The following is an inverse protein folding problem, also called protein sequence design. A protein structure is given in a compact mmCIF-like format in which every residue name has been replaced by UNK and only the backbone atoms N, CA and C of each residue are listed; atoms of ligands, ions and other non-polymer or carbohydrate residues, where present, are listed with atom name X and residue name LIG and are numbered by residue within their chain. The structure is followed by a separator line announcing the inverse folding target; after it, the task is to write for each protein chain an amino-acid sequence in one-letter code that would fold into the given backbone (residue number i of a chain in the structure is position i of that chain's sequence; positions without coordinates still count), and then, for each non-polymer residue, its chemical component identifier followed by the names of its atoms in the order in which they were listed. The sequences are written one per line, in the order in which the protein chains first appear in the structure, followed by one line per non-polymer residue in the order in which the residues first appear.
data_IF_240598742825
#
_entry.id   IF_240598742825
#
_cell.length_a   1.000
_cell.length_b   1.000
_cell.length_c   1.000
_cell.angle_alpha   90.00
_cell.angle_beta   90.00
_cell.angle_gamma   90.00
#
_symmetry.space_group_name_H-M   'P 1'
#
loop_
_entity.id
_entity.type
_entity.pdbx_description
1 polymer ?
#
# COMPACT_ATOMS: atom_id res chain seq x y z
N UNK A 1 -13.49 -10.91 -11.03
CA UNK A 1 -14.29 -12.40 -11.49
C UNK A 1 -15.37 -13.12 -10.50
N UNK A 2 -15.56 -12.64 -8.95
CA UNK A 2 -16.29 -13.11 -8.13
C UNK A 2 -17.64 -13.05 -7.95
N UNK A 3 -17.72 -11.58 -8.55
CA UNK A 3 -19.02 -10.51 -9.17
C UNK A 3 -19.77 -10.99 -10.27
N UNK A 4 -18.71 -11.16 -11.48
CA UNK A 4 -19.23 -11.89 -12.69
C UNK A 4 -19.64 -13.36 -12.25
N UNK A 5 -18.83 -13.89 -11.56
CA UNK A 5 -19.51 -15.71 -11.72
C UNK A 5 -20.56 -16.01 -10.76
N UNK A 6 -20.60 -14.60 -10.01
CA UNK A 6 -22.38 -14.34 -9.29
C UNK A 6 -23.74 -13.95 -10.09
N UNK A 7 -23.13 -13.16 -11.30
CA UNK A 7 -23.91 -13.22 -11.56
C UNK A 7 -23.89 -14.03 -13.07
N UNK A 8 -23.08 -14.62 -13.59
CA UNK A 8 -23.66 -15.59 -14.54
C UNK A 8 -24.31 -17.17 -13.37
N UNK A 9 -23.99 -16.84 -12.29
CA UNK A 9 -24.82 -18.15 -11.45
C UNK A 9 -26.10 -17.47 -11.61
N UNK A 10 -26.71 -16.24 -11.59
CA UNK A 10 -27.88 -15.54 -11.22
C UNK A 10 -28.79 -15.74 -12.63
N UNK A 11 -28.10 -16.23 -13.35
CA UNK A 11 -28.90 -16.20 -14.58
C UNK A 11 -29.07 -17.40 -14.98
N UNK A 12 -28.19 -18.23 -14.58
CA UNK A 12 -28.37 -20.19 -14.83
C UNK A 12 -29.35 -20.17 -13.79
N UNK A 13 -29.59 -19.58 -12.72
CA UNK A 13 -30.74 -19.83 -11.30
C UNK A 13 -31.75 -19.77 -11.77
N UNK A 14 -32.41 -18.72 -12.24
CA UNK A 14 -33.40 -17.95 -12.77
C UNK A 14 -34.11 -18.80 -13.71
N UNK A 15 -33.43 -19.14 -14.37
CA UNK A 15 -33.99 -19.84 -16.06
C UNK A 15 -34.03 -21.56 -15.36
N UNK A 16 -33.58 -22.00 -14.16
CA UNK A 16 -33.71 -23.59 -13.34
C UNK A 16 -34.96 -22.91 -12.77
N UNK A 17 -34.88 -22.07 -12.42
CA UNK A 17 -36.78 -21.52 -11.20
C UNK A 17 -37.86 -21.49 -12.13
N UNK A 18 -37.60 -20.71 -13.18
CA UNK A 18 -39.13 -20.77 -14.12
C UNK A 18 -39.25 -22.47 -14.82
N UNK A 19 -38.36 -23.36 -15.20
CA UNK A 19 -38.32 -24.34 -15.80
C UNK A 19 -39.14 -25.03 -14.26
N UNK A 20 -38.81 -25.13 -13.33
CA UNK A 20 -39.17 -25.79 -11.74
C UNK A 20 -40.72 -25.38 -11.88
N UNK A 21 -40.88 -24.01 -11.52
CA UNK A 21 -42.07 -23.37 -11.50
C UNK A 21 -43.29 -23.92 -12.45
N UNK A 22 -42.88 -23.81 -13.63
CA UNK A 22 -43.86 -24.35 -14.54
C UNK A 22 -43.84 -26.19 -14.76
N UNK A 23 -43.23 -26.48 -14.15
CA UNK A 23 -43.18 -28.13 -13.56
C UNK A 23 -43.56 -28.92 -12.43
N UNK A 24 -43.75 -27.58 -11.47
CA UNK A 24 -44.74 -27.49 -9.86
C UNK A 24 -46.33 -27.42 -10.68
N UNK A 25 -46.75 -26.14 -11.05
CA UNK A 25 -47.54 -25.91 -11.90
C UNK A 25 -48.63 -26.69 -12.74
N UNK A 26 -47.62 -27.54 -13.74
CA UNK A 26 -48.37 -28.69 -14.54
C UNK A 26 -48.57 -29.82 -14.08
N UNK A 27 -47.56 -30.13 -12.72
CA UNK A 27 -48.01 -31.93 -11.90
C UNK A 27 -48.98 -30.81 -11.23
N UNK A 28 -49.55 -29.90 -10.28
CA UNK A 28 -50.82 -29.76 -9.53
C UNK A 28 -51.85 -29.44 -10.36
N UNK A 29 -51.22 -28.73 -11.73
CA UNK A 29 -53.05 -28.66 -12.70
C UNK A 29 -53.79 -30.18 -12.50
N UNK A 30 -52.67 -31.19 -12.40
CA UNK A 30 -53.48 -32.63 -12.48
C UNK A 30 -53.94 -32.84 -11.44
N UNK A 31 -53.32 -32.35 -10.08
CA UNK A 31 -53.67 -32.87 -8.81
C UNK A 31 -54.44 -32.86 -8.33
N UNK A 32 -54.59 -31.20 -7.95
CA UNK A 32 -55.47 -30.58 -7.46
C UNK A 32 -55.29 -28.80 -8.30
N UNK A 33 -55.97 -28.18 -9.12
CA UNK A 33 -56.24 -26.61 -9.61
C UNK A 33 -56.02 -25.75 -8.67
N UNK A 34 -56.74 -26.23 -7.67
CA UNK A 34 -56.80 -25.09 -6.73
C UNK A 34 -55.72 -24.79 -5.94
N UNK A 35 -54.57 -25.78 -5.70
CA UNK A 35 -53.58 -25.78 -5.47
C UNK A 35 -52.25 -25.64 -6.25
N UNK A 36 -52.61 -25.79 -7.15
CA UNK A 36 -51.53 -25.27 -9.19
C UNK A 36 -50.75 -24.00 -8.55
N UNK A 37 -51.94 -22.84 -8.81
CA UNK A 37 -51.20 -21.58 -8.38
C UNK A 37 -50.77 -21.88 -7.09
N UNK A 38 -50.90 -21.43 -5.81
CA UNK A 38 -50.32 -21.24 -4.93
C UNK A 38 -49.12 -21.90 -4.55
N UNK A 39 -48.46 -23.46 -5.10
CA UNK A 39 -47.44 -24.06 -4.71
C UNK A 39 -46.73 -23.30 -5.95
N UNK A 40 -46.83 -23.18 -6.85
CA UNK A 40 -46.24 -22.09 -7.95
C UNK A 40 -45.46 -20.69 -7.24
N UNK A 41 -46.76 -20.04 -6.80
CA UNK A 41 -46.50 -18.63 -6.29
C UNK A 41 -45.31 -19.13 -5.06
N UNK A 42 -45.86 -19.91 -3.98
CA UNK A 42 -44.62 -20.07 -3.34
C UNK A 42 -43.41 -20.61 -3.73
N UNK A 43 -43.10 -21.78 -4.36
CA UNK A 43 -42.26 -21.61 -5.65
C UNK A 43 -41.25 -20.22 -5.73
N UNK A 44 -41.89 -19.54 -6.61
CA UNK A 44 -41.08 -18.50 -6.74
C UNK A 44 -40.77 -17.57 -6.00
N UNK A 45 -41.68 -17.21 -5.19
CA UNK A 45 -41.08 -16.82 -3.78
C UNK A 45 -39.88 -17.19 -2.89
N UNK A 46 -40.13 -18.38 -2.65
CA UNK A 46 -38.95 -19.36 -2.00
C UNK A 46 -37.62 -19.07 -2.37
N UNK A 47 -37.80 -18.95 -3.99
CA UNK A 47 -36.38 -19.19 -4.48
C UNK A 47 -35.80 -18.15 -5.05
N UNK A 48 -36.69 -16.62 -4.59
CA UNK A 48 -35.91 -15.31 -4.98
C UNK A 48 -34.36 -15.28 -4.34
N UNK A 49 -33.48 -14.94 -5.12
CA UNK A 49 -32.01 -14.82 -4.63
C UNK A 49 -32.04 -13.50 -3.74
N UNK A 50 -32.84 -13.05 -3.50
CA UNK A 50 -32.63 -11.48 -2.59
C UNK A 50 -31.36 -11.83 -1.39
N UNK A 51 -31.32 -13.00 -0.67
CA UNK A 51 -30.10 -13.00 -0.03
C UNK A 51 -28.88 -13.30 -0.29
N UNK A 52 -28.89 -13.97 -1.48
CA UNK A 52 -27.85 -14.33 -1.72
C UNK A 52 -27.04 -12.88 -2.59
N UNK A 53 -27.80 -12.13 -3.49
CA UNK A 53 -27.50 -10.89 -4.42
C UNK A 53 -27.01 -9.43 -3.12
N UNK A 54 -28.16 -9.96 -2.03
CA UNK A 54 -27.43 -8.59 -1.31
C UNK A 54 -25.97 -9.19 -0.12
N UNK A 55 -25.79 -10.63 0.10
CA UNK A 55 -24.55 -10.88 0.92
C UNK A 55 -23.06 -10.31 0.31
N UNK A 56 -22.50 -10.04 -0.56
CA UNK A 56 -21.51 -9.40 -1.17
C UNK A 56 -21.45 -8.16 -0.96
N UNK A 57 -22.70 -7.13 -1.49
CA UNK A 57 -22.27 -5.66 -1.52
C UNK A 57 -22.50 -5.48 -0.40
N UNK A 58 -23.30 -5.94 0.83
CA UNK A 58 -23.32 -4.81 1.86
C UNK A 58 -22.52 -5.28 2.24
N UNK A 59 -22.02 -6.42 2.37
CA UNK A 59 -20.68 -6.17 3.48
C UNK A 59 -18.97 -5.92 2.63
N UNK A 60 -18.93 -5.62 1.74
CA UNK A 60 -18.41 -4.88 1.06
C UNK A 60 -18.37 -3.51 1.23
N UNK A 61 -19.46 -2.75 1.51
CA UNK A 61 -19.82 -1.51 1.39
C UNK A 61 -19.25 -1.21 3.21
N UNK A 62 -19.84 -2.29 3.96
CA UNK A 62 -19.45 -2.13 5.22
C UNK A 62 -18.18 -2.60 5.01
N UNK A 63 -17.05 -3.23 4.66
CA UNK A 63 -15.96 -3.52 5.13
C UNK A 63 -15.19 -2.09 4.21
N UNK A 64 -15.66 -1.36 3.15
CA UNK A 64 -14.70 -0.19 2.79
C UNK A 64 -14.90 0.87 3.90
N UNK A 65 -16.20 1.04 4.55
CA UNK A 65 -16.59 2.19 5.23
C UNK A 65 -15.36 2.04 6.52
N UNK A 66 -15.42 0.86 6.88
CA UNK A 66 -14.47 0.76 8.18
C UNK A 66 -13.12 0.82 7.89
N UNK A 67 -12.76 -0.28 6.37
CA UNK A 67 -11.14 0.70 6.13
C UNK A 67 -11.08 1.86 5.82
N UNK A 68 -11.76 2.81 5.07
CA UNK A 68 -11.88 4.50 5.39
C UNK A 68 -11.90 4.71 7.01
N UNK A 69 -12.57 4.59 7.85
CA UNK A 69 -12.55 5.10 9.39
C UNK A 69 -11.02 4.54 10.09
N UNK A 70 -10.50 3.96 9.48
CA UNK A 70 -8.66 4.34 9.82
C UNK A 70 -7.96 4.66 9.05
N UNK A 71 -8.07 5.27 8.34
CA UNK A 71 -7.37 6.23 6.87
C UNK A 71 -7.34 5.47 5.81
N UNK A 72 -7.98 3.66 5.55
CA UNK A 72 -6.91 3.16 4.40
C UNK A 72 -8.20 2.98 3.60
N UNK A 73 -8.14 3.85 2.49
CA UNK A 73 -9.23 4.27 1.07
C UNK A 73 -9.05 3.40 -0.21
N UNK A 74 -10.07 2.70 -0.21
CA UNK A 74 -10.22 1.56 -1.30
C UNK A 74 -11.01 2.74 -2.63
N UNK A 75 -9.74 2.55 -3.46
CA UNK A 75 -10.10 3.11 -4.92
C UNK A 75 -11.21 2.21 -6.24
N UNK A 76 -10.80 1.02 -5.88
CA UNK A 76 -11.54 -0.18 -6.83
C UNK A 76 -12.62 -1.03 -6.18
N UNK A 77 -13.48 -1.16 -6.26
CA UNK A 77 -13.99 -2.64 -6.16
C UNK A 77 -13.63 -3.84 -5.70
N UNK A 78 -12.49 -3.99 -6.32
CA UNK A 78 -11.92 -5.74 -5.74
C UNK A 78 -10.97 -5.97 -4.58
N UNK A 79 -10.71 -4.37 -3.98
CA UNK A 79 -9.30 -4.11 -3.70
C UNK A 79 -9.61 -5.21 -2.16
N UNK A 80 -10.75 -5.08 -1.49
CA UNK A 80 -11.39 -5.57 -0.28
C UNK A 80 -10.74 -7.19 -0.64
N UNK A 81 -11.41 -7.54 -1.93
CA UNK A 81 -11.42 -8.80 -2.30
C UNK A 81 -10.20 -9.57 -2.57
N UNK A 82 -9.16 -8.94 -3.18
CA UNK A 82 -7.93 -9.17 -3.26
C UNK A 82 -7.04 -9.20 -1.65
N UNK A 83 -7.21 -8.31 -1.26
CA UNK A 83 -6.78 -7.73 0.36
C UNK A 83 -6.84 -9.47 0.80
N UNK A 84 -7.88 -10.22 1.10
CA UNK A 84 -8.32 -11.14 1.75
C UNK A 84 -7.02 -12.43 1.21
N UNK A 85 -6.72 -12.46 -0.04
CA UNK A 85 -5.62 -13.52 -1.10
C UNK A 85 -4.36 -13.15 -0.40
N UNK A 86 -3.98 -11.63 -0.48
CA UNK A 86 -2.44 -11.53 -0.11
C UNK A 86 -2.00 -12.61 0.70
N UNK A 87 -0.63 -12.80 -0.39
CA UNK A 87 0.30 -14.16 0.07
C UNK A 87 2.05 -13.32 0.74
N UNK A 88 1.70 -12.23 -0.16
CA UNK A 88 3.01 -11.45 -0.37
C UNK A 88 3.09 -10.16 -0.26
N UNK A 89 3.27 -9.25 0.91
CA UNK A 89 4.22 -7.55 0.68
C UNK A 89 4.67 -7.25 -0.13
N UNK A 90 5.08 -6.34 -0.56
CA UNK A 90 6.11 -6.14 -1.32
C UNK A 90 6.49 -4.54 -0.78
N UNK A 91 7.16 -4.04 0.15
CA UNK A 91 7.39 -2.98 0.31
C UNK A 91 8.45 -2.12 -0.62
N UNK A 92 8.14 -0.60 -1.11
CA UNK A 92 9.70 -0.03 -1.46
C UNK A 92 10.15 0.83 0.10
N UNK A 93 11.09 1.44 -0.05
CA UNK A 93 12.02 1.75 1.02
C UNK A 93 11.35 3.09 1.66
N UNK A 94 11.94 4.24 0.90
CA UNK A 94 11.81 5.46 0.68
C UNK A 94 10.46 5.67 0.91
N UNK A 95 10.23 6.95 1.26
CA UNK A 95 8.88 7.37 1.82
C UNK A 95 7.92 6.20 2.31
N UNK A 96 8.44 5.26 2.56
CA UNK A 96 7.33 4.17 2.50
C UNK A 96 7.04 3.53 4.10
N UNK A 97 8.64 2.59 4.15
CA UNK A 97 8.79 2.11 5.28
C UNK A 97 9.74 3.03 6.31
N UNK A 98 10.11 4.09 5.18
CA UNK A 98 10.80 4.87 6.01
C UNK A 98 9.99 6.09 5.64
N UNK A 99 10.31 8.08 6.56
CA UNK A 99 9.18 8.54 6.27
C UNK A 99 9.82 9.28 5.48
N UNK A 100 10.75 9.32 4.74
CA UNK A 100 11.27 10.07 3.39
C UNK A 100 11.80 11.51 3.27
N UNK A 101 11.70 12.01 4.72
CA UNK A 101 12.88 12.69 5.83
C UNK A 101 14.06 12.30 6.11
N UNK A 102 15.32 12.64 5.45
CA UNK A 102 16.39 13.03 5.88
C UNK A 102 17.00 13.29 7.29
N UNK A 103 17.57 13.01 8.23
CA UNK A 103 17.87 13.41 9.27
C UNK A 103 19.36 13.78 9.30
N UNK A 104 19.51 14.77 10.20
CA UNK A 104 20.90 15.18 9.92
C UNK A 104 21.34 14.16 11.25
N UNK A 105 22.98 13.16 11.36
CA UNK A 105 23.66 12.51 12.24
C UNK A 105 24.84 13.24 12.34
N UNK A 106 24.87 13.93 11.54
CA UNK A 106 26.69 14.19 11.93
C UNK A 106 27.28 14.87 10.85
N UNK A 107 28.47 16.41 11.13
CA UNK A 107 29.03 16.69 10.13
C UNK A 107 30.31 16.85 10.33
N UNK A 108 30.79 16.02 9.32
CA UNK A 108 32.76 15.88 9.98
C UNK A 108 33.69 16.60 8.51
N UNK A 109 34.35 17.58 9.34
CA UNK A 109 34.98 18.28 8.29
C UNK A 109 36.11 19.11 9.27
N UNK A 110 36.54 19.88 7.98
CA UNK A 110 37.99 21.05 8.78
C UNK A 110 37.82 21.97 9.28
N UNK A 111 36.90 22.57 9.69
CA UNK A 111 36.07 23.85 10.49
C UNK A 111 34.52 23.01 11.84
N UNK A 112 34.94 24.11 12.11
CA UNK A 112 33.59 23.78 13.59
C UNK A 112 32.64 23.63 12.85
N UNK A 113 31.89 22.33 13.78
CA UNK A 113 30.41 21.79 13.17
C UNK A 113 29.52 22.34 12.92
N UNK A 114 29.33 23.78 13.38
CA UNK A 114 28.07 24.99 13.60
C UNK A 114 28.71 25.92 12.23
N UNK A 115 29.62 26.17 12.15
CA UNK A 115 30.18 27.05 10.58
C UNK A 115 29.85 25.87 9.26
N UNK A 116 30.56 24.66 9.26
CA UNK A 116 30.30 23.99 8.19
C UNK A 116 28.50 23.52 8.24
N UNK A 117 27.74 23.24 9.01
CA UNK A 117 25.91 23.13 8.91
C UNK A 117 25.84 24.72 8.76
N UNK A 118 26.31 25.71 8.98
CA UNK A 118 25.80 27.02 8.39
C UNK A 118 25.65 27.30 6.76
N UNK A 119 26.67 26.61 6.38
CA UNK A 119 27.43 27.22 4.78
C UNK A 119 26.81 25.98 3.91
N UNK A 120 26.41 24.66 4.85
CA UNK A 120 25.74 23.80 3.57
C UNK A 120 24.02 24.14 3.71
N UNK A 121 23.58 24.55 4.97
CA UNK A 121 22.29 24.69 5.22
C UNK A 121 22.06 26.37 4.28
N UNK A 122 22.54 27.14 4.14
CA UNK A 122 23.06 28.41 2.83
C UNK A 122 23.22 27.93 2.03
N UNK A 123 23.57 27.37 1.61
CA UNK A 123 23.65 26.67 0.33
C UNK A 123 22.07 26.15 -0.02
N UNK A 124 21.48 25.44 0.16
CA UNK A 124 20.02 24.53 0.28
C UNK A 124 19.05 25.75 0.77
N UNK A 125 19.34 26.58 0.60
CA UNK A 125 17.80 27.88 0.92
C UNK A 125 17.19 27.75 -0.15
N UNK A 126 15.67 27.15 -0.29
CA UNK A 126 15.28 27.12 -1.48
C UNK A 126 14.94 26.09 -2.34
N UNK A 127 15.75 25.27 -1.89
CA UNK A 127 15.85 23.76 -2.40
C UNK A 127 14.47 22.79 -1.83
N UNK A 128 13.65 21.90 -2.71
CA UNK A 128 12.76 20.91 -2.14
C UNK A 128 13.40 19.56 -1.60
N UNK A 129 14.34 19.94 -1.71
CA UNK A 129 15.36 18.41 -1.54
C UNK A 129 14.89 17.68 -0.06
N UNK A 130 15.17 16.92 0.23
CA UNK A 130 14.77 16.58 1.36
C UNK A 130 16.25 16.85 2.35
N UNK A 131 17.38 16.30 1.83
CA UNK A 131 18.80 16.97 2.67
C UNK A 131 18.60 18.27 3.16
N UNK A 132 18.19 19.35 1.95
CA UNK A 132 17.79 20.57 2.55
C UNK A 132 17.07 21.18 3.65
N UNK A 133 15.72 20.76 3.64
CA UNK A 133 14.69 20.20 5.33
C UNK A 133 16.07 19.83 5.83
N UNK A 134 16.32 18.80 6.28
CA UNK A 134 17.14 18.68 7.15
C UNK A 134 18.16 19.37 7.55
N UNK A 135 19.00 20.20 6.53
CA UNK A 135 19.88 20.74 6.94
C UNK A 135 19.62 22.10 7.70
N UNK A 136 18.47 22.83 7.52
CA UNK A 136 17.64 23.91 7.21
C UNK A 136 16.81 23.66 8.91
N UNK A 137 16.54 22.51 9.24
CA UNK A 137 16.29 22.12 10.51
C UNK A 137 16.72 21.89 11.42
N UNK A 138 18.38 21.14 11.22
CA UNK A 138 19.62 21.06 11.86
C UNK A 138 20.12 22.80 12.20
N UNK A 139 19.78 23.67 11.32
CA UNK A 139 20.85 24.99 11.41
C UNK A 139 19.90 26.03 12.25
N UNK A 140 18.72 25.27 12.62
CA UNK A 140 17.76 26.49 13.16
C UNK A 140 18.58 27.42 14.27
N UNK A 141 18.22 28.21 14.48
CA UNK A 141 19.27 29.27 15.37
C UNK A 141 20.88 29.34 14.96
N UNK A 142 21.53 29.01 14.10
CA UNK A 142 22.70 29.63 13.80
C UNK A 142 22.36 31.10 12.43
N UNK A 143 23.49 31.45 12.77
CA UNK A 143 23.34 32.52 11.68
C UNK A 143 24.19 31.70 9.87
N UNK A 144 23.21 31.89 9.11
CA UNK A 144 23.50 31.34 8.10
C UNK A 144 24.10 32.43 7.09
N UNK A 145 25.03 32.28 6.50
CA UNK A 145 25.78 33.44 5.86
C UNK A 145 24.87 33.75 4.29
N UNK A 146 25.10 35.11 3.87
CA UNK A 146 25.11 35.47 2.43
C UNK A 146 25.13 34.52 1.66
N UNK A 147 24.18 33.52 0.29
CA UNK A 147 24.80 33.12 -0.79
C UNK A 147 24.42 33.38 -2.14
N UNK A 148 25.47 33.79 -3.52
CA UNK A 148 24.94 34.79 -4.22
C UNK A 148 25.60 33.40 -5.25
N UNK A 149 24.94 33.76 -6.39
CA UNK A 149 25.09 33.13 -7.62
C UNK A 149 24.95 31.44 -7.39
N UNK A 150 23.67 31.22 -7.02
CA UNK A 150 23.17 29.84 -6.83
C UNK A 150 23.11 29.61 -7.99
N UNK A 151 23.49 28.29 -8.46
CA UNK A 151 23.18 27.10 -9.47
C UNK A 151 23.29 25.88 -9.10
N UNK A 152 21.65 25.64 -9.61
CA UNK A 152 20.91 23.72 -9.09
C UNK A 152 21.70 22.87 -10.42
N UNK A 153 22.44 21.85 -10.17
CA UNK A 153 23.07 21.42 -11.49
C UNK A 153 21.49 19.71 -11.12
N UNK A 154 21.49 19.16 -11.79
CA UNK A 154 20.26 18.24 -12.36
C UNK A 154 21.28 17.01 -11.88
N UNK A 155 20.81 16.18 -11.00
CA UNK A 155 21.62 14.87 -10.79
C UNK A 155 22.94 15.24 -9.92
N UNK A 156 23.49 16.03 -9.96
CA UNK A 156 24.54 17.00 -8.88
C UNK A 156 24.91 17.28 -7.48
N UNK A 157 24.28 18.34 -7.52
CA UNK A 157 23.75 19.70 -6.09
C UNK A 157 23.61 20.46 -6.61
N UNK A 158 24.59 21.81 -5.69
CA UNK A 158 24.28 23.23 -5.94
C UNK A 158 25.81 23.37 -5.64
N UNK A 159 25.79 24.59 -5.96
CA UNK A 159 26.97 25.83 -6.34
C UNK A 159 26.51 26.89 -5.91
N UNK A 160 27.40 27.96 -5.26
CA UNK A 160 26.92 29.48 -4.73
C UNK A 160 28.51 29.83 -4.32
N UNK A 161 28.60 31.24 -3.85
CA UNK A 161 29.69 32.19 -3.49
C UNK A 161 29.04 32.84 -2.09
N UNK A 162 29.76 32.34 -1.67
CA UNK A 162 29.97 32.87 0.28
C UNK A 162 31.41 33.84 0.32
N UNK A 163 30.54 34.59 0.97
CA UNK A 163 32.32 35.94 1.40
C UNK A 163 33.48 35.65 0.14
N UNK A 164 32.82 35.81 -1.00
CA UNK A 164 33.85 35.40 -2.00
C UNK A 164 34.32 34.44 -2.74
N UNK A 165 34.06 33.17 -1.98
CA UNK A 165 34.50 31.78 -2.15
C UNK A 165 33.02 30.60 -2.57
N UNK A 166 33.67 30.01 -3.80
CA UNK A 166 32.90 29.24 -4.14
C UNK A 166 33.14 27.88 -3.73
N UNK A 167 31.47 27.26 -3.45
CA UNK A 167 31.07 26.20 -2.42
C UNK A 167 30.19 25.82 -3.52
N UNK A 168 30.59 24.10 -3.13
CA UNK A 168 29.82 23.04 -3.89
C UNK A 168 29.19 22.28 -2.57
N UNK A 169 27.78 21.44 -2.51
CA UNK A 169 27.21 20.84 -1.99
C UNK A 169 26.89 19.47 -3.04
N UNK A 170 26.54 18.54 -2.92
CA UNK A 170 26.16 16.97 -3.79
C UNK A 170 27.25 16.21 -3.56
N UNK A 171 27.29 15.39 -4.24
CA UNK A 171 27.32 13.85 -4.75
C UNK A 171 28.66 14.35 -5.26
N UNK A 172 30.15 12.95 -4.95
CA UNK A 172 31.53 13.30 -4.91
C UNK A 172 31.97 13.76 -6.22
N UNK A 173 31.13 13.14 -7.50
CA UNK A 173 31.46 13.30 -8.75
C UNK A 173 31.18 15.12 -9.23
N UNK A 174 30.28 15.46 -8.12
CA UNK A 174 29.97 17.20 -8.40
C UNK A 174 31.21 17.72 -7.71
N UNK A 175 30.99 17.27 -6.73
CA UNK A 175 32.02 18.34 -5.45
C UNK A 175 33.41 18.17 -5.85
N UNK A 176 34.04 17.38 -6.73
CA UNK A 176 35.50 17.00 -7.01
C UNK A 176 35.64 17.39 -8.19
N UNK A 177 34.96 18.03 -9.53
CA UNK A 177 35.15 17.92 -10.77
C UNK A 177 35.97 17.18 -11.49
N UNK A 178 36.29 15.65 -11.16
CA UNK A 178 37.05 15.30 -11.64
C UNK A 178 36.96 13.81 -11.64
N UNK A 179 36.63 12.93 -12.94
CA UNK A 179 36.46 11.76 -12.89
C UNK A 179 37.98 11.14 -12.37
N UNK A 180 38.77 11.37 -11.13
CA UNK A 180 39.40 11.10 -10.17
C UNK A 180 38.54 9.77 -9.85
N UNK A 181 39.55 8.48 -10.35
CA UNK A 181 39.44 7.30 -10.00
C UNK A 181 40.02 7.52 -8.20
N UNK A 182 38.48 7.61 -7.36
CA UNK A 182 38.99 8.38 -6.23
C UNK A 182 40.33 7.35 -5.22
N UNK A 183 41.38 7.76 -5.80
CA UNK A 183 42.33 7.53 -4.72
C UNK A 183 41.97 8.38 -3.42
N UNK A 184 41.90 6.93 -2.29
CA UNK A 184 41.58 7.03 -0.87
C UNK A 184 42.08 8.26 -0.27
N UNK A 185 43.81 8.97 -0.95
CA UNK A 185 44.87 9.60 -0.77
C UNK A 185 43.83 11.18 -0.40
N UNK A 186 42.97 11.35 -1.10
CA UNK A 186 42.26 12.60 -1.20
C UNK A 186 41.25 12.84 -0.58
N UNK A 187 40.75 12.04 -0.36
CA UNK A 187 39.78 11.76 0.40
C UNK A 187 39.73 12.27 2.34
N UNK A 188 41.08 11.48 2.33
CA UNK A 188 41.42 10.91 3.65
C UNK A 188 40.46 11.11 4.94
N UNK A 189 40.19 12.35 5.97
CA UNK A 189 39.69 11.71 6.77
C UNK A 189 38.35 11.98 6.56
N UNK A 190 37.50 12.43 5.31
CA UNK A 190 36.27 12.05 4.40
C UNK A 190 36.25 10.81 3.80
N UNK A 191 36.59 9.50 4.10
CA UNK A 191 36.40 8.19 4.11
C UNK A 191 34.67 8.04 4.75
N UNK A 192 34.09 7.37 3.53
CA UNK A 192 32.70 7.27 3.79
C UNK A 192 32.94 5.97 4.74
N UNK A 193 32.22 6.30 5.70
CA UNK A 193 31.81 5.36 7.08
C UNK A 193 30.41 5.66 7.53
N UNK A 194 29.55 5.30 6.25
CA UNK A 194 27.95 5.37 6.71
C UNK A 194 27.59 4.00 8.17
N UNK A 195 28.22 3.41 7.76
CA UNK A 195 28.02 2.66 9.52
C UNK A 195 28.21 3.07 10.93
N UNK A 196 29.41 3.51 11.21
CA UNK A 196 29.94 4.22 12.12
C UNK A 196 29.17 5.54 12.76
N UNK A 197 28.15 6.43 11.59
CA UNK A 197 27.38 6.89 11.84
C UNK A 197 25.99 6.50 11.64
N UNK A 198 25.89 5.46 11.49
CA UNK A 198 24.49 4.77 11.20
C UNK A 198 23.67 5.57 10.15
N UNK A 199 24.58 6.27 9.39
CA UNK A 199 23.81 6.40 8.03
C UNK A 199 23.37 5.75 7.45
N UNK A 200 22.30 6.42 6.40
CA UNK A 200 21.98 5.38 5.29
C UNK A 200 22.69 6.18 3.81
N UNK A 201 22.25 7.88 4.30
CA UNK A 201 22.89 8.61 3.06
C UNK A 201 24.15 9.77 3.23
N UNK A 202 25.31 9.82 2.59
CA UNK A 202 26.28 11.25 3.02
C UNK A 202 26.42 12.27 1.49
N UNK A 203 26.57 13.42 2.24
CA UNK A 203 26.50 14.41 1.07
C UNK A 203 28.00 15.06 1.53
N UNK A 204 28.52 15.28 0.65
CA UNK A 204 29.91 16.20 0.64
C UNK A 204 29.60 17.84 0.03
N UNK A 205 30.61 18.72 0.54
CA UNK A 205 30.62 20.02 0.56
C UNK A 205 32.24 20.47 0.58
N UNK A 206 32.49 20.86 -0.99
CA UNK A 206 33.53 21.53 -1.15
C UNK A 206 33.84 22.86 -1.50
N UNK A 207 34.81 23.48 -1.19
CA UNK A 207 35.16 25.03 -1.41
C UNK A 207 36.03 24.70 -2.67
N UNK A 208 36.06 26.04 -3.52
CA UNK A 208 37.33 26.07 -4.97
C UNK A 208 38.73 27.28 -3.98
N UNK A 209 39.84 26.74 -3.75
CA UNK A 209 41.13 26.90 -3.39
C UNK A 209 41.92 27.07 -4.13
N UNK A 210 42.77 27.72 -5.05
CA UNK A 210 43.41 27.80 -5.65
C UNK A 210 42.93 27.32 -7.29
N UNK A 211 43.46 26.43 -7.96
CA UNK A 211 42.72 26.08 -9.17
C UNK A 211 41.96 24.73 -8.58
N UNK A 212 41.63 24.05 -7.87
CA UNK A 212 40.79 23.16 -7.47
C UNK A 212 39.67 23.37 -6.75
N UNK A 213 38.99 21.84 -6.60
CA UNK A 213 37.89 21.74 -5.41
C UNK A 213 38.71 21.06 -4.37
N UNK A 214 38.68 21.67 -3.41
CA UNK A 214 38.53 20.63 -2.31
C UNK A 214 37.53 20.36 -1.58
N UNK A 215 37.34 19.33 -0.56
CA UNK A 215 36.67 18.84 0.46
C UNK A 215 36.57 19.51 1.64
N UNK A 216 35.13 20.11 2.06
CA UNK A 216 35.39 20.30 3.28
C UNK A 216 34.53 20.21 4.30
N UNK A 217 33.58 19.15 3.99
CA UNK A 217 33.03 18.30 4.85
C UNK A 217 32.31 16.97 4.52
N UNK A 218 31.66 16.03 5.50
CA UNK A 218 31.16 15.31 4.82
C UNK A 218 29.84 15.18 5.65
N UNK A 219 28.58 15.23 5.12
CA UNK A 219 27.37 15.22 6.49
C UNK A 219 26.91 13.91 6.31
N UNK A 220 26.32 13.26 6.92
CA UNK A 220 25.37 12.15 7.34
C UNK A 220 24.79 12.14 7.45
N UNK A 221 23.37 11.66 6.80
CA UNK A 221 22.07 11.24 6.87
C UNK A 221 20.95 10.44 7.08
N UNK A 222 20.36 9.88 7.80
CA UNK A 222 19.22 8.88 7.89
C UNK A 222 17.62 9.39 7.20
N UNK A 223 17.83 8.24 6.54
CA UNK A 223 15.83 8.31 6.82
C UNK A 223 15.27 7.70 7.44
N UNK A 224 14.90 8.12 8.48
CA UNK A 224 13.94 7.67 9.66
C UNK A 224 12.82 6.51 9.27
N UNK A 225 12.98 5.17 9.82
CA UNK A 225 12.22 4.28 9.91
C UNK A 225 10.51 4.71 10.54
N UNK A 226 9.33 4.66 9.88
CA UNK A 226 8.14 4.68 10.18
C UNK A 226 8.04 4.18 11.68
N UNK A 227 7.71 4.45 12.70
CA UNK A 227 7.62 4.27 14.12
C UNK A 227 6.64 2.91 14.55
N UNK A 228 5.71 2.61 13.41
CA UNK A 228 5.00 1.30 13.45
C UNK A 228 5.30 0.36 12.29
N UNK A 229 6.74 0.50 11.41
CA UNK A 229 7.05 -0.51 10.39
C UNK A 229 6.63 -2.06 11.05
N UNK A 230 7.58 -1.52 12.23
CA UNK A 230 8.22 -2.80 12.98
C UNK A 230 6.75 -3.82 13.62
N UNK A 231 5.94 -3.41 13.85
CA UNK A 231 4.94 -3.76 14.28
C UNK A 231 3.63 -4.33 13.27
N UNK A 232 3.39 -3.36 12.29
CA UNK A 232 3.14 -4.06 11.04
C UNK A 232 4.03 -4.85 10.32
N UNK A 233 5.21 -5.61 10.39
CA UNK A 233 5.90 -6.01 9.65
C UNK A 233 5.56 -7.35 10.45
N UNK A 234 5.46 -7.57 11.66
CA UNK A 234 5.28 -8.85 12.66
C UNK A 234 3.56 -9.10 12.62
N UNK A 235 2.86 -7.97 12.43
CA UNK A 235 1.37 -8.26 11.84
C UNK A 235 1.31 -8.94 11.08
N UNK A 236 1.81 -8.74 9.83
CA UNK A 236 2.17 -9.34 8.39
C UNK A 236 2.61 -11.05 8.91
N UNK A 237 3.10 -11.48 9.31
CA UNK A 237 4.27 -12.21 9.78
C UNK A 237 3.03 -13.46 10.55
N UNK A 238 2.31 -12.64 11.86
CA UNK A 238 1.75 -13.47 12.36
C UNK A 238 0.67 -14.41 12.05
N UNK A 239 0.11 -13.37 10.52
CA UNK A 239 -0.71 -14.03 9.39
C UNK A 239 -0.08 -15.19 8.69
N UNK A 240 0.75 -15.48 8.44
CA UNK A 240 1.70 -16.07 7.16
C UNK A 240 2.20 -15.26 6.22
N UNK A 241 1.79 -14.58 6.42
CA UNK A 241 2.03 -13.29 5.02
C UNK A 241 4.02 -13.18 4.93
N UNK A 242 4.00 -12.79 3.75
CA UNK A 242 5.95 -12.73 3.83
C UNK A 242 5.79 -11.16 3.34
N UNK A 243 6.48 -10.51 3.78
CA UNK A 243 6.90 -8.98 3.71
C UNK A 243 8.11 -9.02 3.14
N UNK A 244 8.57 -8.38 1.71
CA UNK A 244 9.89 -8.31 1.32
C UNK A 244 9.66 -6.89 1.11
N UNK A 245 10.78 -6.48 0.69
CA UNK A 245 11.77 -5.14 0.53
C UNK A 245 12.29 -5.36 -0.91
N UNK A 246 11.86 -3.93 -1.79
CA UNK A 246 12.14 -3.33 -3.01
C UNK A 246 12.60 -2.19 -3.09
N UNK A 247 14.07 -1.68 -3.19
CA UNK A 247 14.04 -0.61 -3.44
C UNK A 247 15.40 -0.61 -4.35
N UNK A 248 15.25 0.65 -4.88
CA UNK A 248 16.10 1.09 -6.03
C UNK A 248 17.26 2.08 -5.57
N UNK A 249 17.70 1.82 -3.88
CA UNK A 249 18.67 2.46 -3.38
C UNK A 249 20.13 1.68 -3.94
N UNK A 250 20.92 2.37 -4.71
CA UNK A 250 22.09 1.11 -4.80
C UNK A 250 22.99 0.68 -4.01
N UNK A 251 23.16 1.38 -2.83
CA UNK A 251 23.71 1.02 -1.25
C UNK A 251 23.14 -0.36 -0.78
N UNK A 252 24.16 -1.31 -0.76
CA UNK A 252 23.80 -2.60 0.63
C UNK A 252 23.69 -2.21 2.18
N UNK A 253 23.70 -0.75 2.06
CA UNK A 253 23.40 -0.47 3.82
C UNK A 253 21.89 -0.48 3.75
N UNK A 254 21.26 -0.18 2.50
CA UNK A 254 19.44 -0.26 2.62
C UNK A 254 19.05 -1.45 3.32
N UNK A 255 19.69 -2.79 2.89
CA UNK A 255 19.25 -4.09 3.48
C UNK A 255 19.40 -4.12 5.04
N UNK A 256 19.93 -2.80 5.84
CA UNK A 256 19.96 -2.78 6.75
C UNK A 256 18.36 -2.81 7.74
N UNK A 257 17.93 -1.78 7.11
CA UNK A 257 16.32 -1.31 7.10
C UNK A 257 15.96 -2.63 7.21
N UNK A 258 15.70 -3.48 6.28
CA UNK A 258 14.95 -4.72 6.06
C UNK A 258 15.67 -5.57 7.20
N UNK A 259 17.09 -5.49 7.80
CA UNK A 259 17.43 -6.39 8.88
C UNK A 259 16.66 -6.14 10.28
N UNK A 260 16.69 -4.70 10.55
CA UNK A 260 16.07 -3.92 11.63
C UNK A 260 14.74 -4.26 11.78
N UNK A 261 14.10 -4.44 10.56
CA UNK A 261 12.52 -4.87 10.86
C UNK A 261 11.98 -6.17 10.60
N UNK A 262 13.18 -7.22 10.56
CA UNK A 262 13.30 -8.13 10.21
C UNK A 262 12.68 -9.01 8.69
N UNK A 263 12.88 -8.32 7.30
CA UNK A 263 12.50 -8.21 6.71
C UNK A 263 13.43 -9.64 6.18
N UNK A 264 13.49 -10.96 5.82
CA UNK A 264 14.44 -11.79 5.20
C UNK A 264 14.48 -11.78 3.92
N UNK A 265 13.40 -11.14 2.75
CA UNK A 265 13.37 -11.18 1.35
C UNK A 265 13.64 -9.75 0.97
N UNK A 266 14.96 -9.37 1.18
CA UNK A 266 15.39 -7.47 0.28
C UNK A 266 16.17 -7.59 -0.99
N UNK A 267 15.99 -6.44 -1.66
CA UNK A 267 16.56 -6.67 -2.92
C UNK A 267 16.45 -5.52 -2.96
N UNK A 268 17.98 -4.73 -3.89
CA UNK A 268 19.13 -3.45 -3.30
C UNK A 268 18.94 -3.14 -5.02
N UNK A 269 18.78 -1.82 -5.29
CA UNK A 269 19.59 -1.47 -6.85
C UNK A 269 18.92 -1.66 -7.90
N UNK A 270 17.64 -2.23 -7.32
CA UNK A 270 16.65 -2.30 -8.61
C UNK A 270 16.37 -1.20 -9.87
N UNK A 271 16.50 -1.47 -10.66
CA UNK A 271 15.07 -0.53 -11.83
C UNK A 271 13.79 -0.54 -11.16
N UNK A 272 13.09 0.62 -12.22
CA UNK A 272 11.78 0.14 -12.01
C UNK A 272 11.28 -1.04 -12.86
N UNK A 273 11.72 -1.21 -13.89
CA UNK A 273 11.77 -2.67 -14.78
C UNK A 273 11.84 -3.63 -14.06
N UNK A 274 13.08 -3.49 -13.33
CA UNK A 274 13.24 -4.89 -11.96
C UNK A 274 12.29 -5.28 -11.24
N UNK A 275 11.85 -4.10 -10.67
CA UNK A 275 11.28 -4.16 -9.39
C UNK A 275 9.52 -4.91 -9.98
N UNK A 276 9.29 -4.72 -11.39
CA UNK A 276 8.06 -4.71 -11.77
C UNK A 276 8.25 -6.54 -12.32
N UNK A 277 9.33 -6.72 -13.01
CA UNK A 277 9.82 -8.20 -13.12
C UNK A 277 9.93 -9.35 -12.13
N UNK A 278 10.25 -8.59 -10.99
CA UNK A 278 10.50 -9.05 -10.05
C UNK A 278 8.87 -9.71 -9.14
N UNK A 279 7.86 -8.31 -9.28
CA UNK A 279 6.35 -8.71 -8.57
C UNK A 279 5.64 -9.52 -9.90
N UNK A 280 5.87 -9.56 -11.22
CA UNK A 280 5.56 -10.79 -12.21
C UNK A 280 5.84 -12.38 -12.02
N UNK A 281 7.72 -12.27 -11.43
CA UNK A 281 7.89 -13.47 -11.26
C UNK A 281 7.08 -14.44 -9.96
N UNK A 282 6.66 -13.80 -8.79
CA UNK A 282 6.53 -13.87 -7.90
C UNK A 282 4.50 -14.66 -8.46
N UNK A 283 4.24 -13.53 -8.91
CA UNK A 283 2.83 -13.77 -9.89
C UNK A 283 2.35 -15.02 -10.69
N UNK A 284 3.44 -15.46 -11.40
CA UNK A 284 4.00 -16.34 -12.16
C UNK A 284 3.82 -18.03 -11.29
N UNK A 285 4.22 -18.14 -9.75
CA UNK A 285 4.88 -18.69 -9.13
C UNK A 285 3.41 -18.87 -7.97
N UNK A 286 2.12 -18.50 -8.36
CA UNK A 286 0.98 -18.33 -7.74
C UNK A 286 0.91 -17.28 -6.65
N UNK A 287 1.51 -16.69 -6.28
CA UNK A 287 1.71 -15.36 -4.98
C UNK A 287 0.67 -14.50 -5.85
N UNK A 288 0.04 -14.26 -4.17
CA UNK A 288 -1.21 -12.77 -4.62
C UNK A 288 -0.03 -11.79 -3.63
N UNK A 289 0.89 -11.05 -4.90
CA UNK A 289 0.92 -9.78 -4.26
C UNK A 289 0.61 -7.94 -4.16
N UNK A 290 0.53 -7.80 -3.01
CA UNK A 290 0.21 -6.72 -2.40
C UNK A 290 1.69 -5.69 -2.53
N UNK A 291 1.44 -4.41 -3.64
CA UNK A 291 2.58 -3.80 -3.45
C UNK A 291 2.36 -2.36 -3.14
N UNK A 292 2.83 -2.34 -2.23
CA UNK A 292 3.22 -0.66 -1.50
C UNK A 292 3.95 0.30 -1.46
N UNK A 293 3.79 1.42 -1.90
CA UNK A 293 4.89 2.61 -2.60
C UNK A 293 4.41 3.96 -2.27
N UNK A 294 4.89 5.09 -2.39
CA UNK A 294 4.84 6.41 -2.76
C UNK A 294 3.58 6.54 -3.46
N UNK A 295 3.92 5.86 -4.49
CA UNK A 295 2.73 6.67 -5.76
C UNK A 295 3.18 7.48 -6.83
N UNK A 296 4.41 7.76 -6.69
CA UNK A 296 5.08 8.79 -7.52
C UNK A 296 5.87 8.10 -8.52
N UNK A 297 7.14 7.57 -7.87
CA UNK A 297 7.96 6.37 -8.65
C UNK A 297 7.80 5.07 -8.82
N UNK A 298 7.00 4.59 -7.74
CA UNK A 298 6.64 3.04 -8.12
C UNK A 298 5.45 3.16 -9.17
N UNK A 299 4.51 4.39 -9.68
CA UNK A 299 3.07 4.20 -10.46
C UNK A 299 3.53 2.70 -11.55
N UNK A 300 4.39 2.20 -12.06
CA UNK A 300 4.37 0.89 -12.72
C UNK A 300 4.24 -0.05 -12.14
N UNK A 301 5.02 -0.16 -11.20
CA UNK A 301 5.21 -1.44 -10.41
C UNK A 301 4.27 -1.40 -8.78
N UNK A 302 3.56 -0.76 -8.80
CA UNK A 302 2.04 -0.20 -8.07
C UNK A 302 0.72 -1.09 -9.37
N UNK A 303 1.01 -0.75 -10.20
CA UNK A 303 0.09 -1.15 -11.80
C UNK A 303 0.09 -2.69 -11.92
N UNK A 304 1.51 -3.33 -11.83
CA UNK A 304 1.83 -4.40 -12.03
C UNK A 304 1.09 -5.83 -11.05
N UNK A 305 1.31 -5.30 -9.70
CA UNK A 305 0.59 -6.22 -8.47
C UNK A 305 -0.51 -6.31 -8.44
N UNK A 306 -0.98 -7.63 -7.66
CA UNK A 306 -1.93 -8.26 -7.82
C UNK A 306 -3.40 -6.84 -6.78
N UNK A 307 -2.50 -6.13 -6.28
CA UNK A 307 -3.68 -5.28 -5.36
C UNK A 307 -2.36 -4.31 -4.65
N UNK A 308 -2.60 -3.07 -4.59
CA UNK A 308 -1.32 -1.59 -4.60
C UNK A 308 -2.80 -0.94 -3.73
N UNK A 309 -1.41 -0.18 -2.60
CA UNK A 309 -1.54 0.94 -1.91
C UNK A 309 -0.99 1.96 -1.86
N UNK A 310 -0.80 2.80 -2.07
CA UNK A 310 -0.27 3.88 -2.20
C UNK A 310 -0.17 5.00 -0.97
N UNK A 311 1.65 5.24 -0.47
CA UNK A 311 0.87 6.78 1.04
C UNK A 311 1.06 7.96 0.31
N UNK A 312 -0.27 8.48 0.87
CA UNK A 312 -0.49 10.02 0.17
C UNK A 312 -0.19 10.59 1.18
N UNK A 313 0.23 12.14 0.67
CA UNK A 313 -0.55 13.00 1.68
C UNK A 313 -1.67 13.32 1.23
N UNK A 314 -2.16 14.18 1.93
CA UNK A 314 -3.56 14.81 1.47
C UNK A 314 -3.40 15.88 0.18
N UNK A 315 -2.38 16.23 -0.37
CA UNK A 315 -2.00 17.29 -1.84
C UNK A 315 -1.94 16.50 -3.14
N UNK A 316 -1.74 14.64 -2.75
CA UNK A 316 -1.15 14.25 -3.85
C UNK A 316 -2.84 12.84 -4.23
N UNK A 317 -3.75 13.09 -3.32
CA UNK A 317 -4.94 11.70 -3.65
C UNK A 317 -5.28 12.31 -4.94
N UNK A 318 -5.17 13.30 -5.92
CA UNK A 318 -6.13 13.35 -7.64
C UNK A 318 -4.97 13.19 -8.26
N UNK A 319 -3.81 12.53 -7.83
CA UNK A 319 -2.85 11.51 -8.57
C UNK A 319 -2.87 10.28 -8.86
N UNK A 320 -3.63 9.41 -7.55
CA UNK A 320 -2.97 8.05 -7.24
C UNK A 320 -4.28 7.27 -8.43
N UNK A 321 -2.62 6.13 -8.72
CA UNK A 321 -3.76 5.28 -9.49
C UNK A 321 -3.34 3.65 -9.20
N UNK A 322 -3.36 3.87 -7.79
CA UNK A 322 -3.17 2.54 -7.02
C UNK A 322 -4.76 2.01 -6.65
N UNK A 323 -4.92 0.86 -6.42
CA UNK A 323 -6.18 0.36 -6.11
C UNK A 323 -6.54 0.65 -4.51
N UNK A 324 -5.81 1.20 -3.75
CA UNK A 324 -6.33 2.06 -2.20
C UNK A 324 -4.95 3.11 -1.98
N UNK A 325 -5.26 4.06 -0.83
CA UNK A 325 -4.30 5.15 -0.52
C UNK A 325 -4.34 5.47 0.79
N UNK A 326 -3.38 5.00 1.37
CA UNK A 326 -3.22 5.19 2.90
C UNK A 326 -3.25 6.41 3.10
N UNK A 327 -3.76 7.52 4.00
CA UNK A 327 -3.81 8.32 4.77
C UNK A 327 -3.26 8.11 5.62
N UNK A 328 -2.72 9.64 6.11
CA UNK A 328 -1.38 9.41 7.13
C UNK A 328 -0.35 8.89 7.62
N UNK A 329 -0.12 7.99 6.87
CA UNK A 329 1.12 7.24 6.40
C UNK A 329 1.52 6.29 7.75
N UNK A 330 0.03 5.88 8.46
CA UNK A 330 0.42 4.70 9.54
C UNK A 330 0.14 3.36 8.82
N UNK A 331 1.76 2.42 8.70
CA UNK A 331 1.47 1.01 8.05
C UNK A 331 0.76 0.56 9.03
N UNK A 332 0.43 0.63 10.07
CA UNK A 332 -0.17 -0.36 11.00
C UNK A 332 -1.58 -0.82 10.52
N UNK A 333 -2.07 0.61 9.53
CA UNK A 333 -3.20 0.09 8.58
C UNK A 333 -3.48 -1.08 7.65
N UNK A 334 -2.38 -1.20 6.97
CA UNK A 334 -2.01 -1.99 6.55
C UNK A 334 -2.46 -3.63 6.54
N UNK A 335 -2.08 -4.33 8.17
CA UNK A 335 -2.07 -5.16 8.84
C UNK A 335 -3.76 -5.23 9.16
N UNK A 336 -4.21 -4.46 9.33
CA UNK A 336 -5.55 -4.18 9.81
C UNK A 336 -6.76 -4.25 8.38
N UNK A 337 -5.76 -3.74 7.55
CA UNK A 337 -6.84 -4.07 6.13
C UNK A 337 -6.78 -5.19 5.43
N UNK A 338 -5.80 -6.03 5.98
CA UNK A 338 -5.87 -7.25 5.03
C UNK A 338 -6.65 -8.37 6.27
N UNK A 339 -6.71 -8.06 7.67
CA UNK A 339 -6.92 -8.88 8.59
C UNK A 339 -8.56 -8.70 8.44
N UNK A 340 -8.93 -6.95 8.55
CA UNK A 340 -10.76 -7.09 8.02
C UNK A 340 -10.77 -7.98 6.79
N UNK A 341 -10.02 -7.20 6.22
CA UNK A 341 -10.56 -8.07 4.59
C UNK A 341 -10.81 -9.72 4.36
N UNK A 342 -10.07 -9.99 5.50
CA UNK A 342 -10.12 -11.87 5.57
C UNK A 342 -11.36 -12.08 6.27
N UNK A 343 -11.06 -11.50 7.57
CA UNK A 343 -12.70 -11.32 8.26
C UNK A 343 -14.11 -11.28 6.97
N UNK A 344 -14.04 -9.90 6.55
CA UNK A 344 -14.85 -9.52 5.33
C UNK A 344 -15.26 -10.90 4.54
N UNK A 345 -14.35 -11.22 4.22
CA UNK A 345 -14.31 -12.83 2.76
C UNK A 345 -15.09 -13.72 3.43
N UNK A 346 -14.96 -13.83 4.63
CA UNK A 346 -15.59 -15.23 5.61
C UNK A 346 -17.08 -15.02 6.03
N UNK A 347 -17.16 -13.83 6.49
CA UNK A 347 -18.39 -13.24 6.34
C UNK A 347 -19.47 -13.27 5.24
N UNK A 348 -19.23 -13.10 3.91
CA UNK A 348 -19.67 -13.33 2.59
C UNK A 348 -19.87 -14.84 2.47
N UNK A 349 -18.70 -15.21 2.62
CA UNK A 349 -19.06 -16.91 2.27
C UNK A 349 -20.23 -17.59 3.48
N UNK A 350 -20.12 -17.36 4.76
CA UNK A 350 -21.15 -17.47 5.47
C UNK A 350 -22.81 -17.13 4.91
N UNK A 351 -22.85 -16.04 4.59
CA UNK A 351 -23.90 -15.08 4.26
C UNK A 351 -24.06 -16.14 2.62
N UNK A 352 -23.46 -16.32 1.87
CA UNK A 352 -23.92 -17.06 0.48
C UNK A 352 -24.16 -19.06 1.14
N UNK A 353 -23.57 -19.32 1.89
CA UNK A 353 -23.85 -20.71 2.12
C UNK A 353 -25.11 -20.96 3.30
N UNK A 354 -25.61 -19.67 3.72
CA UNK A 354 -26.50 -19.85 4.49
C UNK A 354 -27.68 -19.09 3.67
N UNK A 355 -27.76 -18.20 2.63
CA UNK A 355 -28.49 -18.37 1.36
C UNK A 355 -29.15 -19.23 0.80
N UNK A 356 -28.19 -20.50 0.35
CA UNK A 356 -28.00 -21.70 -0.39
C UNK A 356 -28.80 -22.81 0.33
N UNK A 357 -28.76 -22.94 1.62
CA UNK A 357 -29.21 -23.86 2.82
C UNK A 357 -30.82 -23.19 2.78
N UNK A 358 -31.20 -22.04 3.17
CA UNK A 358 -32.06 -21.41 3.23
C UNK A 358 -32.68 -21.86 2.06
N UNK A 359 -32.55 -21.46 0.77
CA UNK A 359 -33.26 -21.48 -0.47
C UNK A 359 -33.50 -23.20 -0.76
N UNK A 360 -32.52 -24.43 -0.56
CA UNK A 360 -32.42 -25.45 -0.65
C UNK A 360 -33.70 -26.21 -0.13
N UNK A 361 -33.63 -25.51 1.31
CA UNK A 361 -34.54 -26.40 2.48
C UNK A 361 -35.94 -25.94 2.61
N UNK A 362 -36.30 -24.63 1.73
CA UNK A 362 -37.45 -24.34 1.46
C UNK A 362 -38.17 -24.96 0.66
N UNK A 363 -37.57 -24.99 -0.50
CA UNK A 363 -38.09 -25.31 -2.15
C UNK A 363 -39.03 -26.73 -2.35
N UNK A 364 -37.96 -27.80 -1.22
CA UNK A 364 -38.96 -28.89 -1.57
C UNK A 364 -40.50 -28.71 -0.70
N UNK A 365 -40.79 -28.56 0.38
CA UNK A 365 -41.82 -28.48 1.19
C UNK A 365 -42.48 -27.20 0.36
N UNK A 366 -41.99 -26.52 -0.17
CA UNK A 366 -42.82 -25.45 -1.14
C UNK A 366 -43.21 -25.96 -2.43
N UNK A 367 -42.83 -26.99 -3.23
CA UNK A 367 -42.89 -27.64 -4.31
C UNK A 367 -44.17 -28.54 -4.00
N UNK A 368 -44.13 -28.99 -2.88
CA UNK A 368 -44.94 -30.58 -2.04
C UNK A 368 -46.35 -29.46 -1.79
N UNK A 369 -46.53 -28.22 -1.49
CA UNK A 369 -47.59 -27.49 -1.17
C UNK A 369 -47.49 -26.91 0.46
N UNK A 370 -46.67 -27.53 0.82
CA UNK A 370 -46.71 -27.73 2.59
C UNK A 370 -46.10 -25.73 2.79
N UNK A 371 -46.02 -25.24 2.19
CA UNK A 371 -45.99 -23.73 2.50
C UNK A 371 -46.24 -22.86 1.67
N UNK A 372 -47.47 -21.91 2.43
CA UNK A 372 -47.83 -21.24 1.77
C UNK A 372 -46.96 -19.86 1.00
N UNK A 373 -47.70 -18.93 0.40
CA UNK A 373 -46.57 -18.19 -0.34
C UNK A 373 -46.37 -17.30 0.79
N UNK A 374 -47.47 -16.86 1.69
CA UNK A 374 -47.16 -15.71 2.67
C UNK A 374 -45.63 -16.03 3.80
N UNK A 375 -46.16 -17.65 4.31
CA UNK A 375 -44.91 -18.18 4.70
C UNK A 375 -43.85 -17.74 4.09
N UNK A 376 -43.44 -18.44 2.70
CA UNK A 376 -42.26 -18.29 2.07
C UNK A 376 -41.67 -16.58 1.71
N UNK A 377 -42.37 -15.97 2.08
CA UNK A 377 -41.93 -14.51 1.99
C UNK A 377 -41.60 -14.03 2.96
N UNK A 378 -42.13 -14.18 4.51
CA UNK A 378 -41.67 -14.07 5.77
C UNK A 378 -40.36 -15.08 5.84
N UNK A 379 -40.56 -16.01 5.77
CA UNK A 379 -38.82 -16.94 5.56
C UNK A 379 -37.91 -15.90 4.55
N UNK A 380 -38.03 -15.37 3.54
CA UNK A 380 -37.12 -14.95 2.82
C UNK A 380 -36.75 -13.37 3.60
N UNK A 381 -37.67 -12.80 3.85
CA UNK A 381 -37.70 -11.48 4.50
C UNK A 381 -36.61 -11.64 5.58
N UNK A 382 -36.93 -12.49 6.48
CA UNK A 382 -35.98 -12.99 7.77
C UNK A 382 -34.32 -13.76 7.31
N UNK A 383 -34.30 -14.18 6.30
CA UNK A 383 -33.39 -14.73 5.67
C UNK A 383 -32.20 -13.29 5.06
N UNK A 384 -33.15 -12.71 4.84
CA UNK A 384 -31.49 -11.12 3.67
C UNK A 384 -31.87 -10.71 5.39
N UNK A 385 -32.67 -10.22 6.66
CA UNK A 385 -32.02 -9.58 7.28
C UNK A 385 -31.47 -10.58 8.04
N UNK A 386 -30.82 -11.87 8.50
CA UNK A 386 -29.62 -12.23 8.80
C UNK A 386 -28.97 -11.95 8.13
N UNK A 387 -28.81 -12.23 6.65
CA UNK A 387 -27.39 -11.98 6.08
C UNK A 387 -27.19 -10.05 6.32
N UNK A 388 -28.10 -9.21 6.59
CA UNK A 388 -27.28 -8.05 7.16
C UNK A 388 -27.05 -7.84 7.79
N UNK A 389 -27.58 -8.44 9.17
CA UNK A 389 -27.16 -8.38 10.70
C UNK A 389 -25.78 -9.11 10.50
N UNK A 390 -25.52 -10.14 9.99
CA UNK A 390 -24.21 -10.87 9.74
C UNK A 390 -23.41 -10.00 9.49
N UNK A 391 -23.49 -9.33 8.03
CA UNK A 391 -22.67 -8.61 7.35
C UNK A 391 -22.03 -7.35 8.68
N UNK A 392 -23.16 -6.69 9.09
CA UNK A 392 -22.56 -5.52 10.21
C UNK A 392 -21.68 -6.08 11.06
N UNK A 393 -21.64 -7.29 11.62
CA UNK A 393 -20.01 -8.24 12.73
C UNK A 393 -18.87 -7.44 11.83
N UNK A 394 -19.16 -7.21 11.18
CA UNK A 394 -17.76 -6.21 10.22
C UNK A 394 -17.07 -5.19 10.76
N UNK A 395 -18.20 -4.51 11.21
CA UNK A 395 -18.01 -3.07 12.31
C UNK A 395 -17.34 -3.00 13.35
N UNK A 396 -17.20 -4.58 14.07
CA UNK A 396 -16.66 -4.85 15.15
C UNK A 396 -15.69 -5.47 15.27
N UNK A 397 -14.21 -5.10 14.22
CA UNK A 397 -13.64 -6.10 13.77
C UNK A 397 -12.24 -4.94 13.59
#
# INVERSE_FOLDING_TARGET
KIAQDADRMARWFVARVLVLSLLVFTVWWFVDKHEALWATVAVLVATCPCALSLATPIALTVATNRLASFGFLTTRGHTVQTLSTVTKVAFDKTGTLTTGQANLLAVIGDADRAELLAKAAALEIGSRHPVAKALLTAAHGLHLPVVTDVVHHTAGGIEGVMDGVRYRIGHLRFVSDSAIDADSSSLGQFVENLSEYQANMSVLMSRWQGDAWQIVARLYFNDSLRTDAKAMIDGLKARGITPLMLTGDPNPNALAVATDLGISEAYYGLSPEDKVDHIKRLQANGETVLMVGDGINDAPVLAAANVSTSIAGAADLAQVSSDSVLLGGKLLAIDRAIGLSIKSQAIIRQNLRWALIYNSSVLLPAAFGYVPPWLAAIGMSLSSLAVVANAMRIKRA
#
